data_IF_543227166099
#
_entry.id   IF_543227166099
#
_cell.length_a   1.000
_cell.length_b   1.000
_cell.length_c   1.000
_cell.angle_alpha   90.00
_cell.angle_beta   90.00
_cell.angle_gamma   90.00
#
_symmetry.space_group_name_H-M   'P 1'
#
loop_
_entity.id
_entity.type
_entity.pdbx_description
1 polymer ?
#
# COMPACT_ATOMS: atom_id res chain seq x y z
N UNK A 1 -19.18 -34.24 -26.38
CA UNK A 1 -17.40 -34.77 -26.23
C UNK A 1 -17.27 -33.87 -24.89
N UNK A 2 -17.56 -34.25 -23.78
CA UNK A 2 -17.36 -34.34 -22.55
C UNK A 2 -15.38 -33.91 -21.91
N UNK A 3 -15.11 -32.48 -21.59
CA UNK A 3 -13.99 -32.29 -21.55
C UNK A 3 -13.78 -32.07 -20.42
N UNK A 4 -12.73 -33.26 -19.68
CA UNK A 4 -12.65 -33.64 -18.42
C UNK A 4 -11.43 -32.92 -17.83
N UNK A 5 -12.03 -32.73 -16.90
CA UNK A 5 -11.10 -31.24 -15.40
C UNK A 5 -10.04 -32.45 -15.39
N UNK A 6 -8.78 -32.07 -15.15
CA UNK A 6 -7.40 -32.13 -14.57
C UNK A 6 -7.33 -30.94 -13.69
N UNK A 7 -7.43 -31.31 -12.48
CA UNK A 7 -6.83 -30.44 -11.40
C UNK A 7 -6.03 -31.44 -10.85
N UNK A 8 -4.92 -30.49 -11.20
CA UNK A 8 -3.70 -31.03 -10.39
C UNK A 8 -3.09 -30.17 -9.08
N UNK A 9 -3.42 -30.08 -8.20
CA UNK A 9 -3.33 -29.62 -7.02
C UNK A 9 -1.85 -29.63 -6.24
N UNK A 10 -0.95 -28.91 -6.60
CA UNK A 10 0.55 -28.94 -5.90
C UNK A 10 0.44 -28.17 -4.43
N UNK A 11 0.08 -29.10 -3.23
CA UNK A 11 0.37 -28.90 -1.86
C UNK A 11 1.60 -29.17 -1.72
N UNK A 12 2.93 -28.80 -1.50
CA UNK A 12 3.73 -28.60 -0.62
C UNK A 12 4.35 -27.92 0.27
N UNK A 13 4.30 -28.48 1.43
CA UNK A 13 4.51 -28.34 3.13
C UNK A 13 5.31 -26.90 3.25
N UNK A 14 4.94 -26.61 4.01
CA UNK A 14 5.87 -25.50 4.84
C UNK A 14 4.98 -26.13 6.54
N UNK A 15 5.85 -26.95 6.92
CA UNK A 15 6.10 -27.17 8.47
C UNK A 15 7.60 -27.08 8.62
N UNK A 16 8.43 -25.91 9.40
CA UNK A 16 9.18 -25.81 10.08
C UNK A 16 8.78 -25.02 11.10
N UNK A 17 7.95 -25.39 12.42
CA UNK A 17 8.11 -24.54 13.77
C UNK A 17 9.21 -24.59 14.87
N UNK A 18 9.20 -23.58 15.47
CA UNK A 18 9.94 -23.84 16.76
C UNK A 18 11.36 -23.03 16.70
N UNK A 19 11.49 -21.95 17.49
CA UNK A 19 12.59 -21.74 17.81
C UNK A 19 12.35 -19.99 18.75
N UNK A 20 11.81 -20.07 19.76
CA UNK A 20 12.29 -18.89 20.64
C UNK A 20 13.50 -18.81 21.56
N UNK A 21 14.38 -18.34 21.54
CA UNK A 21 14.82 -17.56 22.79
C UNK A 21 15.70 -16.22 22.70
N UNK A 22 14.97 -15.50 23.64
CA UNK A 22 15.57 -14.45 23.74
C UNK A 22 16.50 -14.26 24.57
N UNK A 23 17.55 -13.49 24.63
CA UNK A 23 18.44 -12.87 25.64
C UNK A 23 19.33 -11.53 24.88
N UNK A 24 19.23 -10.30 25.68
CA UNK A 24 19.83 -8.88 25.73
C UNK A 24 21.35 -9.02 26.39
N UNK A 25 21.35 -7.67 26.88
CA UNK A 25 22.55 -6.81 25.87
C UNK A 25 24.16 -7.10 26.23
N UNK A 26 25.23 -6.75 25.77
CA UNK A 26 25.93 -6.52 26.29
C UNK A 26 26.93 -4.89 25.51
N UNK A 27 27.09 -4.01 26.07
CA UNK A 27 26.95 -2.55 26.54
C UNK A 27 28.68 -2.53 27.02
N UNK A 28 29.61 -2.65 26.59
CA UNK A 28 31.30 -1.82 27.07
C UNK A 28 32.07 -1.28 25.89
N UNK A 29 32.01 0.09 25.37
CA UNK A 29 33.34 0.62 24.98
C UNK A 29 34.43 0.88 25.67
N UNK A 30 35.32 1.69 25.13
CA UNK A 30 36.45 1.93 24.04
C UNK A 30 37.91 2.36 24.86
N UNK A 31 38.93 2.93 24.07
CA UNK A 31 39.16 3.48 23.04
C UNK A 31 40.19 3.39 21.93
N UNK A 32 41.23 3.72 21.05
CA UNK A 32 42.16 3.74 20.20
C UNK A 32 42.05 4.73 19.07
N UNK A 33 42.60 5.90 18.97
CA UNK A 33 43.08 7.06 18.25
C UNK A 33 44.02 6.02 17.27
N UNK A 34 44.36 6.34 15.84
CA UNK A 34 45.04 7.12 15.29
C UNK A 34 44.75 7.28 13.95
N UNK A 35 45.05 8.56 12.83
CA UNK A 35 44.70 8.38 11.72
C UNK A 35 45.44 7.45 10.50
N UNK A 36 45.46 7.49 9.09
CA UNK A 36 46.15 8.09 7.76
C UNK A 36 45.03 7.93 7.14
N UNK A 37 45.82 9.28 6.13
CA UNK A 37 44.22 9.90 4.84
C UNK A 37 45.24 9.08 3.46
N UNK A 38 43.86 9.55 3.15
CA UNK A 38 44.32 8.58 1.35
C UNK A 38 42.76 9.44 0.78
N UNK A 39 43.88 10.40 -0.46
CA UNK A 39 42.75 11.09 -1.10
C UNK A 39 42.30 10.62 -2.25
N UNK A 40 40.66 11.25 -2.28
CA UNK A 40 39.75 11.58 -3.49
C UNK A 40 40.77 11.25 -4.71
N UNK A 41 39.76 10.62 -6.07
CA UNK A 41 39.22 11.11 -6.93
C UNK A 41 37.46 11.32 -6.93
N UNK A 42 36.92 12.49 -7.50
CA UNK A 42 35.92 12.69 -8.08
C UNK A 42 35.18 11.52 -8.77
N UNK A 43 33.88 11.21 -8.39
CA UNK A 43 33.21 10.75 -8.94
C UNK A 43 31.61 11.17 -9.04
N UNK A 44 31.00 10.71 -10.16
CA UNK A 44 29.43 11.95 -10.06
C UNK A 44 28.81 11.92 -8.83
N UNK A 45 28.57 13.21 -8.72
CA UNK A 45 27.00 13.71 -7.87
C UNK A 45 25.56 12.55 -8.23
N UNK A 46 25.78 11.02 -7.71
CA UNK A 46 24.64 10.83 -7.70
C UNK A 46 23.73 11.24 -6.60
N UNK A 47 22.87 12.48 -6.48
CA UNK A 47 22.05 12.93 -5.38
C UNK A 47 21.18 11.96 -5.50
N UNK A 48 21.30 10.80 -4.90
CA UNK A 48 20.26 10.25 -4.21
C UNK A 48 18.95 11.19 -3.28
N UNK A 49 17.82 10.76 -3.47
CA UNK A 49 17.16 11.67 -2.23
C UNK A 49 17.74 11.24 -0.50
N UNK A 50 18.55 11.43 -0.02
CA UNK A 50 18.72 10.98 1.40
C UNK A 50 17.69 11.56 2.26
N UNK A 51 17.43 10.47 2.59
CA UNK A 51 16.49 9.97 3.50
C UNK A 51 16.74 11.12 4.59
N UNK A 52 16.28 12.70 4.60
CA UNK A 52 16.09 12.96 5.87
C UNK A 52 15.27 12.64 6.84
N UNK A 53 15.56 11.83 7.68
CA UNK A 53 14.99 11.73 8.90
C UNK A 53 14.20 12.62 9.91
N UNK A 54 13.94 14.00 9.02
CA UNK A 54 12.86 14.87 9.62
C UNK A 54 11.64 14.20 10.30
N UNK A 55 11.62 14.42 11.56
CA UNK A 55 10.21 14.00 11.88
C UNK A 55 8.95 14.95 10.94
N UNK A 56 8.42 13.81 10.23
CA UNK A 56 7.17 14.92 9.15
C UNK A 56 6.76 16.32 9.69
N UNK A 57 7.37 17.18 10.16
CA UNK A 57 7.13 18.83 10.51
C UNK A 57 5.88 19.47 9.23
N UNK A 58 5.05 19.91 9.82
CA UNK A 58 3.84 20.25 9.34
C UNK A 58 2.71 19.47 9.41
N UNK A 59 1.70 19.66 8.92
CA UNK A 59 0.55 18.86 8.74
C UNK A 59 0.23 17.29 8.40
N UNK A 60 1.09 16.72 8.26
CA UNK A 60 1.14 15.38 8.25
C UNK A 60 0.47 14.19 8.76
N UNK A 61 0.44 14.70 10.14
CA UNK A 61 -0.64 13.78 10.79
C UNK A 61 -2.15 13.95 10.32
N UNK A 62 -2.39 15.03 9.79
CA UNK A 62 -3.67 15.68 9.54
C UNK A 62 -3.93 14.73 7.83
N UNK A 63 -3.03 15.26 7.00
CA UNK A 63 -3.12 14.58 5.72
C UNK A 63 -3.04 12.81 5.55
N UNK A 64 -2.44 12.61 6.59
CA UNK A 64 -2.41 10.94 6.33
C UNK A 64 -3.99 10.63 7.24
N UNK A 65 -4.04 11.08 8.05
CA UNK A 65 -5.66 10.64 8.85
C UNK A 65 -6.81 10.85 8.08
N UNK A 66 -6.87 11.87 7.14
CA UNK A 66 -7.52 11.96 6.15
C UNK A 66 -7.59 10.59 4.81
N UNK A 67 -6.37 10.76 4.52
CA UNK A 67 -6.07 9.61 3.39
C UNK A 67 -6.33 8.13 3.72
N UNK A 68 -5.64 7.99 5.03
CA UNK A 68 -6.52 6.69 5.58
C UNK A 68 -7.91 6.47 5.75
N UNK A 69 -8.44 7.21 6.38
CA UNK A 69 -9.91 7.27 6.75
C UNK A 69 -11.03 7.27 5.00
N UNK A 70 -10.55 7.72 3.90
CA UNK A 70 -10.71 7.75 3.01
C UNK A 70 -10.64 6.31 2.33
N UNK A 71 -9.45 5.24 2.35
CA UNK A 71 -8.73 4.46 2.28
C UNK A 71 -9.39 3.47 3.04
N UNK A 72 -9.71 3.68 3.93
CA UNK A 72 -10.88 2.46 4.93
C UNK A 72 -12.31 2.83 4.74
N UNK A 73 -12.74 4.13 4.27
CA UNK A 73 -14.32 3.83 3.37
C UNK A 73 -14.30 3.25 2.09
N UNK A 74 -13.17 3.27 1.44
CA UNK A 74 -13.31 2.30 -0.35
C UNK A 74 -12.84 1.06 -0.14
N UNK A 75 -12.30 0.37 0.82
CA UNK A 75 -12.01 -0.94 0.95
C UNK A 75 -13.38 -1.46 1.55
N UNK A 76 -13.77 -1.04 2.53
CA UNK A 76 -15.33 -1.51 3.06
C UNK A 76 -16.59 -1.19 2.50
N UNK A 77 -16.44 -0.38 1.07
CA UNK A 77 -17.19 -0.38 0.39
C UNK A 77 -16.82 -1.35 -1.24
N UNK A 78 -15.77 -1.44 -1.29
CA UNK A 78 -15.30 -2.79 -2.09
C UNK A 78 -16.10 -4.11 -1.98
N UNK A 79 -15.35 -3.77 -0.66
CA UNK A 79 -15.77 -5.55 0.05
C UNK A 79 -17.30 -5.58 0.24
N UNK A 80 -18.11 -4.60 0.62
CA UNK A 80 -19.98 -4.58 0.74
C UNK A 80 -20.14 -5.05 -0.80
N UNK A 81 -19.74 -4.02 -1.51
CA UNK A 81 -20.55 -4.36 -2.66
C UNK A 81 -19.97 -5.33 -3.71
N UNK A 82 -18.99 -6.02 -3.50
CA UNK A 82 -18.17 -7.19 -4.51
C UNK A 82 -19.08 -8.31 -3.74
N UNK A 83 -19.45 -7.92 -2.14
CA UNK A 83 -20.11 -9.39 -1.82
C UNK A 83 -22.28 -9.24 -2.67
N UNK A 84 -22.37 -7.81 -2.93
CA UNK A 84 -23.73 -7.79 -3.45
C UNK A 84 -23.99 -8.61 -4.99
N UNK A 85 -22.86 -8.08 -5.69
CA UNK A 85 -22.15 -8.33 -7.25
C UNK A 85 -22.17 -9.87 -7.30
N UNK A 86 -21.61 -10.53 -6.73
CA UNK A 86 -21.41 -12.47 -6.41
C UNK A 86 -23.03 -12.51 -6.35
N UNK A 87 -23.54 -11.63 -5.22
CA UNK A 87 -25.53 -12.53 -4.98
C UNK A 87 -26.18 -12.13 -5.88
N UNK A 88 -25.83 -11.04 -6.38
CA UNK A 88 -26.76 -10.55 -7.78
C UNK A 88 -26.23 -11.58 -8.95
N UNK A 89 -24.97 -11.89 -9.32
CA UNK A 89 -24.68 -12.96 -10.34
C UNK A 89 -25.22 -13.85 -10.25
N UNK A 90 -25.31 -15.00 -8.65
CA UNK A 90 -25.69 -15.96 -8.93
C UNK A 90 -27.56 -16.25 -8.41
N UNK A 91 -28.11 -14.89 -8.63
CA UNK A 91 -29.12 -14.78 -8.36
C UNK A 91 -30.21 -14.45 -10.03
N UNK A 92 -28.84 -14.18 -11.07
CA UNK A 92 -29.23 -13.95 -12.90
C UNK A 92 -29.83 -12.61 -12.82
N UNK A 93 -29.21 -11.41 -11.86
CA UNK A 93 -29.67 -9.80 -11.95
C UNK A 93 -29.06 -9.35 -12.46
N UNK A 94 -28.43 -9.27 -13.34
CA UNK A 94 -27.39 -8.49 -14.05
C UNK A 94 -27.37 -6.82 -13.98
N UNK A 95 -28.87 -6.14 -13.72
CA UNK A 95 -28.97 -4.71 -13.12
C UNK A 95 -27.87 -4.93 -11.62
N UNK A 96 -28.39 -5.38 -10.83
CA UNK A 96 -27.91 -5.43 -9.42
C UNK A 96 -26.71 -5.68 -9.25
N UNK A 97 -25.70 -6.72 -10.23
CA UNK A 97 -24.87 -7.14 -10.44
C UNK A 97 -23.69 -5.53 -11.18
N UNK A 98 -24.71 -4.93 -11.97
CA UNK A 98 -23.87 -3.31 -12.80
C UNK A 98 -24.08 -2.28 -11.37
N UNK A 99 -25.00 -2.47 -11.02
CA UNK A 99 -24.79 -1.21 -9.96
C UNK A 99 -23.99 -1.68 -8.74
N UNK A 100 -23.65 -2.30 -8.57
CA UNK A 100 -22.97 -2.76 -7.49
C UNK A 100 -21.49 -2.49 -7.66
N UNK A 101 -20.91 -2.64 -9.04
CA UNK A 101 -19.60 -2.46 -9.82
C UNK A 101 -19.55 -1.36 -10.08
N UNK A 102 -20.81 -0.33 -10.28
CA UNK A 102 -20.41 0.98 -10.67
C UNK A 102 -20.60 1.55 -8.98
N UNK A 103 -20.41 1.11 -7.89
CA UNK A 103 -20.37 1.68 -6.60
C UNK A 103 -19.14 1.63 -6.56
N UNK A 104 -18.18 0.44 -6.49
CA UNK A 104 -17.35 0.18 -6.30
C UNK A 104 -16.16 1.03 -7.15
N UNK A 105 -16.64 1.28 -8.41
CA UNK A 105 -16.02 2.36 -9.42
C UNK A 105 -15.74 3.75 -8.85
N UNK A 106 -16.90 4.10 -8.11
CA UNK A 106 -17.09 5.34 -7.35
C UNK A 106 -16.32 5.39 -6.31
N UNK A 107 -16.34 4.67 -5.32
CA UNK A 107 -15.68 4.67 -4.65
C UNK A 107 -13.63 4.50 -4.14
N UNK A 108 -13.75 3.67 -5.45
CA UNK A 108 -11.91 4.13 -5.54
C UNK A 108 -11.80 5.23 -6.39
N UNK A 109 -12.49 6.04 -7.09
CA UNK A 109 -12.59 7.28 -7.30
C UNK A 109 -12.73 8.30 -6.98
N UNK A 110 -13.52 8.31 -5.38
CA UNK A 110 -13.36 9.01 -4.68
C UNK A 110 -12.21 8.98 -3.84
N UNK A 111 -11.64 8.34 -3.03
CA UNK A 111 -10.28 7.66 -3.07
C UNK A 111 -9.48 8.69 -3.06
N UNK A 112 -9.63 8.39 -4.88
CA UNK A 112 -8.11 8.91 -5.58
C UNK A 112 -8.47 10.14 -5.82
N UNK A 113 -9.45 10.95 -5.47
CA UNK A 113 -10.05 12.12 -5.40
C UNK A 113 -9.40 12.85 -3.92
N UNK A 114 -9.84 11.80 -3.05
CA UNK A 114 -8.78 12.52 -2.07
C UNK A 114 -7.63 12.51 -1.45
N UNK A 115 -6.63 11.32 -2.31
CA UNK A 115 -5.40 11.24 -1.97
C UNK A 115 -4.65 12.26 -2.89
N UNK A 116 -5.05 12.84 -4.48
CA UNK A 116 -4.77 14.25 -4.85
C UNK A 116 -4.81 15.29 -3.85
N UNK A 117 -6.12 15.13 -3.59
CA UNK A 117 -6.46 16.50 -2.77
C UNK A 117 -5.18 16.76 -1.51
N UNK A 118 -5.29 15.51 -0.58
CA UNK A 118 -4.18 15.72 0.60
C UNK A 118 -3.26 15.87 -0.12
N UNK A 119 -2.87 15.00 -1.08
CA UNK A 119 -1.03 15.56 -1.92
C UNK A 119 -0.65 16.87 -1.97
N UNK A 120 -1.79 17.49 -2.34
CA UNK A 120 -1.80 18.92 -3.00
C UNK A 120 -1.87 19.87 -1.36
N UNK A 121 -1.77 19.68 -0.46
CA UNK A 121 -2.45 19.71 0.80
C UNK A 121 -0.84 19.71 1.80
N UNK A 122 -0.24 18.54 1.87
CA UNK A 122 1.11 18.27 2.39
C UNK A 122 2.11 18.87 2.20
N UNK A 123 2.46 19.48 3.25
CA UNK A 123 3.79 20.54 3.32
C UNK A 123 5.36 19.45 3.40
N UNK A 124 5.00 18.12 3.09
CA UNK A 124 6.16 17.62 3.10
C UNK A 124 6.37 16.80 2.17
N UNK A 125 7.62 17.14 1.49
CA UNK A 125 7.67 16.49 -0.02
C UNK A 125 7.42 15.50 -0.39
N UNK A 126 7.78 14.68 0.55
CA UNK A 126 8.11 13.15 0.30
C UNK A 126 6.32 12.31 0.32
N UNK A 127 5.76 13.26 1.43
CA UNK A 127 4.57 12.83 1.34
C UNK A 127 3.67 13.40 0.11
N UNK A 128 3.88 14.20 -0.04
CA UNK A 128 3.37 14.43 -1.15
C UNK A 128 3.30 13.93 -2.71
N UNK A 129 4.76 13.69 -3.04
CA UNK A 129 4.65 12.42 -3.79
C UNK A 129 4.26 11.20 -4.02
N UNK A 130 4.58 10.78 -2.48
CA UNK A 130 3.34 8.98 -2.25
C UNK A 130 2.09 9.40 -2.38
N UNK A 131 1.65 10.54 -1.65
CA UNK A 131 0.05 10.27 -1.92
C UNK A 131 -0.50 10.26 -3.71
N UNK A 132 0.61 11.21 -4.71
CA UNK A 132 0.29 11.40 -5.80
C UNK A 132 0.23 10.36 -6.52
N UNK A 133 1.05 9.66 -5.92
CA UNK A 133 1.48 7.75 -6.93
C UNK A 133 0.80 6.59 -6.73
N UNK A 134 0.16 6.95 -4.95
CA UNK A 134 -0.72 6.37 -4.57
C UNK A 134 -2.36 6.35 -5.43
N UNK A 135 -2.69 8.35 -5.65
CA UNK A 135 -3.47 8.23 -6.19
C UNK A 135 -3.98 7.84 -8.14
N UNK A 136 -2.13 7.63 -8.56
CA UNK A 136 -2.53 7.12 -9.90
C UNK A 136 -2.70 5.82 -9.92
N UNK A 137 -1.77 5.35 -8.63
CA UNK A 137 -2.37 3.41 -8.88
C UNK A 137 -3.45 3.17 -8.92
N UNK A 138 -4.56 3.84 -7.78
CA UNK A 138 -6.07 3.71 -7.56
C UNK A 138 -6.63 3.76 -9.05
N UNK A 139 -6.31 5.30 -9.64
CA UNK A 139 -6.41 5.64 -10.73
C UNK A 139 -6.85 4.51 -11.74
N UNK A 140 -5.54 3.79 -11.56
CA UNK A 140 -5.48 2.20 -12.80
C UNK A 140 -6.51 1.11 -12.04
N UNK A 141 -6.75 0.98 -10.91
CA UNK A 141 -7.73 0.05 -10.51
C UNK A 141 -9.01 0.01 -10.85
N UNK A 142 -9.52 1.60 -10.49
CA UNK A 142 -10.87 2.01 -10.73
C UNK A 142 -11.04 1.84 -12.12
N UNK A 143 -10.06 1.64 -13.13
CA UNK A 143 -10.47 1.31 -14.73
C UNK A 143 -10.87 -0.08 -15.02
N UNK A 144 -10.45 -0.54 -14.22
CA UNK A 144 -10.35 -2.45 -14.03
C UNK A 144 -10.67 -3.22 -13.00
N UNK A 145 -12.18 -2.40 -12.54
CA UNK A 145 -12.59 -3.23 -11.34
C UNK A 145 -12.24 -4.65 -11.62
N UNK A 146 -12.82 -5.11 -12.41
CA UNK A 146 -12.81 -7.09 -12.97
C UNK A 146 -11.94 -7.72 -12.58
N UNK A 147 -10.80 -6.62 -12.73
CA UNK A 147 -8.99 -7.63 -12.50
C UNK A 147 -8.49 -6.95 -11.02
N UNK A 148 -9.08 -6.58 -10.68
CA UNK A 148 -8.63 -5.90 -9.03
C UNK A 148 -8.61 -7.11 -8.06
N UNK A 149 -7.76 -7.72 -7.72
CA UNK A 149 -8.32 -8.85 -6.93
C UNK A 149 -7.57 -8.19 -5.27
N UNK A 150 -8.38 -8.43 -4.12
CA UNK A 150 -8.25 -8.32 -3.03
C UNK A 150 -6.97 -7.75 -2.06
N UNK A 151 -6.25 -8.41 -2.47
CA UNK A 151 -4.65 -8.48 -2.30
C UNK A 151 -3.83 -7.22 -2.65
N UNK A 152 -4.71 -6.51 -4.17
CA UNK A 152 -3.57 -5.00 -4.22
C UNK A 152 -4.38 -4.05 -3.21
N UNK A 153 -5.80 -4.04 -3.23
CA UNK A 153 -6.47 -3.06 -2.02
C UNK A 153 -5.64 -3.01 -0.93
N UNK A 154 -5.65 -4.11 0.02
CA UNK A 154 -4.75 -4.60 0.92
C UNK A 154 -3.35 -3.94 0.69
N UNK A 155 -2.65 -4.24 -0.40
CA UNK A 155 -0.90 -3.70 -0.55
C UNK A 155 -1.02 -2.58 -0.57
N UNK A 156 -2.20 -2.04 -1.00
CA UNK A 156 -2.44 0.16 -0.74
C UNK A 156 -2.77 0.77 0.16
N UNK A 157 -3.37 -0.62 1.17
CA UNK A 157 -3.70 0.34 2.62
C UNK A 157 -2.42 0.01 3.47
N UNK A 158 -1.50 -1.18 3.27
CA UNK A 158 -0.49 -1.52 4.01
C UNK A 158 0.47 -0.16 3.61
N UNK A 159 0.96 -0.02 2.23
CA UNK A 159 1.55 1.06 2.17
C UNK A 159 1.13 2.45 2.91
N UNK A 160 -0.04 2.67 2.83
CA UNK A 160 -0.37 3.84 3.40
C UNK A 160 -0.15 4.21 5.05
N UNK A 161 -0.60 2.73 5.45
CA UNK A 161 -0.33 2.74 7.07
C UNK A 161 0.90 2.66 7.52
N UNK A 162 2.38 1.77 6.60
CA UNK A 162 3.17 2.26 6.84
C UNK A 162 4.30 3.52 6.64
N UNK A 163 3.39 4.65 5.54
CA UNK A 163 3.68 6.11 5.70
C UNK A 163 3.32 7.09 6.94
N UNK A 164 2.04 6.53 7.27
CA UNK A 164 1.73 7.16 8.37
C UNK A 164 1.81 7.22 9.61
N UNK A 165 2.61 5.90 9.95
CA UNK A 165 3.22 5.29 11.44
C UNK A 165 4.54 6.07 10.98
N UNK A 166 5.29 7.37 10.63
CA UNK A 166 6.21 7.74 10.07
C UNK A 166 6.49 8.97 10.64
#
# INVERSE_FOLDING_TARGET
MRRLLAVTALTAALLAGAGCAAERPERAGPPGDAPTGGATPVGPTGTGPGAGSGAAGGNAPEVCAAAQRAGETAVRTYVEELGKMVAAVGADDATAARTARDRISTALTDWRSTLRRESTRAEDAQLKTLLADMAAEVGTLGTDVDSIDETELDRLRQRLDQLCAR
#
